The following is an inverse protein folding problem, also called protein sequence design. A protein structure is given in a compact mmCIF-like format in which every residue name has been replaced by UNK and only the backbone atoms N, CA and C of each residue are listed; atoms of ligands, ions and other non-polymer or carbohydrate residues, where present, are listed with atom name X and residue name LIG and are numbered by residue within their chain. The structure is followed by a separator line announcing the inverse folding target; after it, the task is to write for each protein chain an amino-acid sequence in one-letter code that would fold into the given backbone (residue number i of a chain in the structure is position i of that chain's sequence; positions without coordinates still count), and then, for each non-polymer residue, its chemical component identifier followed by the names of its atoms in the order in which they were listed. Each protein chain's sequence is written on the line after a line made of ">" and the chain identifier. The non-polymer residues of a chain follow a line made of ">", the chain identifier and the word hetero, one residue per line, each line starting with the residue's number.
data_IF_669929521937
#
_entry.id   IF_669929521937
#
_cell.length_a   1.000
_cell.length_b   1.000
_cell.length_c   1.000
_cell.angle_alpha   90.00
_cell.angle_beta   90.00
_cell.angle_gamma   90.00
#
_symmetry.space_group_name_H-M   'P 1'
#
loop_
_entity.id
_entity.type
_entity.pdbx_description
1 polymer ?
#
# COMPACT_ATOMS: atom_id res chain seq x y z
N UNK A 1 12.95 -1.73 -15.69
CA UNK A 1 11.45 -1.43 -15.68
C UNK A 1 10.67 -2.35 -15.00
N UNK A 2 9.83 -1.41 -14.36
CA UNK A 2 8.82 -1.55 -13.40
C UNK A 2 7.95 -3.03 -14.18
N UNK A 3 7.56 -4.11 -13.81
CA UNK A 3 6.71 -5.48 -14.42
C UNK A 3 5.54 -5.66 -13.71
N UNK A 4 4.40 -4.89 -14.57
CA UNK A 4 3.23 -4.40 -14.42
C UNK A 4 2.30 -5.57 -14.87
N UNK A 5 1.05 -5.89 -14.14
CA UNK A 5 0.17 -7.02 -15.04
C UNK A 5 -0.94 -6.25 -15.18
N UNK A 6 -2.38 -6.75 -15.81
CA UNK A 6 -3.19 -6.51 -16.01
C UNK A 6 -3.47 -4.70 -16.68
N UNK A 7 -4.55 -4.14 -16.88
CA UNK A 7 -4.51 -2.83 -17.14
C UNK A 7 -5.30 -2.16 -15.87
N UNK A 8 -4.52 -1.27 -15.90
CA UNK A 8 -4.94 0.18 -14.50
C UNK A 8 -5.80 1.00 -15.48
N UNK A 9 -6.81 2.01 -14.95
CA UNK A 9 -7.70 2.74 -15.52
C UNK A 9 -7.02 3.81 -15.28
N UNK A 10 -7.35 4.78 -16.29
CA UNK A 10 -6.48 6.26 -16.28
C UNK A 10 -7.03 7.04 -15.16
N UNK A 11 -8.01 6.90 -14.58
CA UNK A 11 -8.14 7.75 -12.95
C UNK A 11 -8.02 6.63 -12.24
N UNK A 12 -7.02 6.74 -11.19
CA UNK A 12 -6.69 5.86 -10.12
C UNK A 12 -6.72 6.59 -8.94
N UNK A 13 -6.92 5.75 -7.66
CA UNK A 13 -6.60 6.28 -6.34
C UNK A 13 -5.59 5.22 -5.64
N UNK A 14 -3.88 5.84 -5.98
CA UNK A 14 -2.93 5.14 -4.93
C UNK A 14 -3.11 5.02 -3.81
N UNK A 15 -2.98 3.66 -2.75
CA UNK A 15 -3.22 3.68 -1.53
C UNK A 15 -1.42 4.00 -1.16
N UNK A 16 -0.95 4.43 -0.14
CA UNK A 16 0.16 4.80 0.01
C UNK A 16 0.41 5.08 1.55
N UNK A 17 1.77 4.40 1.90
CA UNK A 17 2.16 4.03 2.99
C UNK A 17 3.33 5.18 3.64
N UNK A 18 4.13 5.73 2.43
CA UNK A 18 5.18 6.31 3.05
C UNK A 18 6.62 5.34 3.05
N UNK A 19 5.81 3.75 2.80
CA UNK A 19 7.24 3.23 2.51
C UNK A 19 7.60 2.93 1.38
N UNK A 20 9.00 2.03 0.71
CA UNK A 20 9.08 2.79 -0.53
C UNK A 20 8.61 1.89 -1.36
N UNK A 21 7.98 0.75 -1.65
CA UNK A 21 6.97 0.35 -2.16
C UNK A 21 5.88 0.93 -2.69
N UNK A 22 5.15 1.49 -2.04
CA UNK A 22 4.04 2.30 -2.30
C UNK A 22 4.39 3.90 -2.96
N UNK A 23 5.52 4.73 -2.72
CA UNK A 23 6.14 5.62 -3.07
C UNK A 23 6.70 5.31 -4.58
N UNK A 24 7.37 3.96 -4.81
CA UNK A 24 7.27 3.82 -6.61
C UNK A 24 6.15 3.50 -6.86
N UNK A 25 5.30 2.98 -6.40
CA UNK A 25 4.24 3.22 -7.61
C UNK A 25 3.52 4.16 -7.57
N UNK A 26 3.55 5.09 -6.37
CA UNK A 26 2.87 6.51 -7.23
C UNK A 26 3.85 7.20 -7.81
N UNK A 27 5.12 7.29 -8.00
CA UNK A 27 6.07 8.22 -8.81
C UNK A 27 5.63 7.29 -10.24
N UNK A 28 5.89 5.74 -10.37
CA UNK A 28 5.22 5.41 -11.27
C UNK A 28 3.76 5.76 -12.05
N UNK A 29 2.99 5.62 -11.42
CA UNK A 29 2.05 5.94 -12.42
C UNK A 29 1.58 7.70 -12.40
N UNK A 30 1.92 8.68 -11.77
CA UNK A 30 1.41 10.08 -11.14
C UNK A 30 1.78 10.73 -12.80
N UNK A 31 2.84 9.75 -13.74
CA UNK A 31 3.12 10.43 -15.16
C UNK A 31 2.59 10.45 -16.25
N UNK A 32 1.56 9.17 -15.99
CA UNK A 32 0.53 8.54 -17.02
C UNK A 32 -0.80 8.54 -16.60
N UNK A 33 -1.39 8.25 -15.17
CA UNK A 33 -2.36 8.47 -15.30
C UNK A 33 -3.08 9.88 -14.31
N UNK A 34 -4.11 9.88 -14.13
CA UNK A 34 -4.85 10.95 -12.74
C UNK A 34 -4.87 10.20 -11.68
N UNK A 35 -4.47 10.43 -10.67
CA UNK A 35 -3.92 9.90 -9.79
C UNK A 35 -4.39 10.93 -8.80
N UNK A 36 -5.15 10.26 -7.33
CA UNK A 36 -5.50 10.69 -6.32
C UNK A 36 -4.19 9.53 -5.25
N UNK A 37 -3.93 10.67 -4.57
CA UNK A 37 -3.34 9.35 -2.90
C UNK A 37 -4.61 9.18 -1.97
N UNK A 38 -4.36 7.85 -1.77
CA UNK A 38 -4.90 7.73 -0.15
C UNK A 38 -4.09 7.47 0.61
N UNK A 39 -3.92 8.06 2.07
CA UNK A 39 -3.07 7.92 2.83
C UNK A 39 -4.00 7.18 3.93
N UNK A 40 -4.16 6.30 4.34
CA UNK A 40 -4.71 6.09 6.39
C UNK A 40 -3.30 6.05 7.19
N UNK A 41 -3.59 6.58 7.82
CA UNK A 41 -2.98 6.83 9.52
C UNK A 41 -3.69 5.79 10.45
N UNK A 42 -2.75 4.97 10.95
CA UNK A 42 -3.28 4.31 12.17
C UNK A 42 -3.42 4.03 13.67
N UNK A 43 -2.96 5.70 13.79
CA UNK A 43 -2.47 6.48 14.94
C UNK A 43 -1.22 6.55 15.82
N UNK A 44 -0.10 5.85 15.00
CA UNK A 44 1.24 5.45 15.56
C UNK A 44 2.32 7.26 15.19
N UNK A 45 3.06 6.97 16.00
CA UNK A 45 4.19 8.15 15.63
C UNK A 45 4.70 7.98 14.44
N UNK A 46 5.39 6.88 14.41
CA UNK A 46 5.42 6.53 12.65
C UNK A 46 4.83 7.16 11.23
N UNK A 47 3.45 6.72 12.10
CA UNK A 47 2.23 7.11 11.00
C UNK A 47 2.22 8.25 10.81
N UNK A 48 2.30 9.23 11.66
CA UNK A 48 3.05 11.12 11.33
C UNK A 48 3.99 11.67 10.44
N UNK A 49 4.96 10.67 11.18
CA UNK A 49 5.98 11.43 9.91
C UNK A 49 5.74 10.84 9.04
N UNK A 50 5.64 9.63 8.41
CA UNK A 50 4.37 8.95 6.88
C UNK A 50 3.71 9.93 6.51
N UNK A 51 2.77 10.32 7.22
CA UNK A 51 1.95 11.39 6.50
C UNK A 51 2.41 12.65 6.54
N UNK A 52 3.42 13.28 6.95
CA UNK A 52 4.21 14.27 6.39
C UNK A 52 4.92 14.79 5.17
N UNK A 53 6.11 12.82 5.24
CA UNK A 53 6.74 12.71 3.68
C UNK A 53 5.55 13.15 2.47
N UNK A 54 4.33 12.02 2.73
CA UNK A 54 3.36 11.66 1.50
C UNK A 54 2.62 13.28 1.54
N UNK A 55 2.07 14.07 2.24
CA UNK A 55 1.60 15.34 2.21
C UNK A 55 2.83 16.35 1.11
N UNK A 56 4.01 16.20 1.72
CA UNK A 56 5.06 16.44 1.19
C UNK A 56 5.40 16.85 -0.47
N UNK A 57 4.86 15.30 -0.66
CA UNK A 57 5.40 14.98 -2.26
C UNK A 57 4.15 15.13 -2.91
N UNK A 58 3.13 15.14 -1.94
CA UNK A 58 1.88 15.66 -2.82
C UNK A 58 1.83 16.95 -3.53
N UNK A 59 2.26 17.75 -2.40
CA UNK A 59 2.32 18.92 -2.41
C UNK A 59 3.37 19.44 -3.70
N UNK A 60 4.69 18.77 -3.99
CA UNK A 60 5.31 19.29 -4.52
C UNK A 60 4.86 18.69 -6.11
N UNK A 61 4.24 17.75 -6.06
CA UNK A 61 3.85 16.96 -7.23
C UNK A 61 2.14 17.61 -7.79
N UNK A 62 1.74 18.46 -7.17
CA UNK A 62 -0.16 19.20 -6.84
C UNK A 62 -0.52 17.56 -7.37
N UNK A 63 -0.12 16.66 -6.73
CA UNK A 63 -1.22 15.65 -6.38
C UNK A 63 -2.33 15.93 -5.49
N UNK A 64 -3.90 15.64 -6.02
CA UNK A 64 -4.75 15.62 -4.80
C UNK A 64 -4.27 14.65 -3.96
N UNK A 65 -5.22 14.55 -2.64
CA UNK A 65 -4.87 13.62 -1.83
C UNK A 65 -6.26 13.45 -0.76
N UNK A 66 -6.35 12.25 -0.08
CA UNK A 66 -7.50 12.06 0.81
C UNK A 66 -6.66 11.53 1.75
N UNK A 67 -6.63 11.72 3.20
CA UNK A 67 -6.44 10.91 4.21
C UNK A 67 -7.59 10.31 5.43
N UNK A 68 -7.45 9.42 5.31
CA UNK A 68 -8.58 8.64 6.31
C UNK A 68 -7.64 8.30 7.50
N UNK A 69 -8.75 8.23 8.74
CA UNK A 69 -7.76 7.60 10.04
C UNK A 69 -8.43 6.75 10.68
N UNK A 70 -8.47 6.19 11.94
CA UNK A 70 -8.92 5.30 12.61
C UNK A 70 -10.54 6.18 13.44
N UNK A 71 -11.66 5.36 12.65
CA UNK A 71 -12.97 5.63 13.04
C UNK A 71 -13.89 5.40 14.16
N UNK A 72 -13.40 3.97 14.50
CA UNK A 72 -13.67 2.98 15.71
C UNK A 72 -12.56 2.66 17.04
N UNK A 73 -13.31 1.77 17.34
CA UNK A 73 -12.59 1.20 18.49
C UNK A 73 -12.42 0.02 18.37
N UNK A 74 -11.33 -0.89 18.68
CA UNK A 74 -10.97 -1.95 18.24
C UNK A 74 -12.01 -3.04 19.20
N UNK A 75 -12.21 -4.24 18.58
CA UNK A 75 -13.12 -4.60 19.50
C UNK A 75 -12.17 -6.05 20.30
N UNK A 76 -12.73 -6.45 21.70
CA UNK A 76 -11.97 -7.33 22.42
C UNK A 76 -11.11 -8.70 21.74
N UNK A 77 -11.69 -9.45 20.60
CA UNK A 77 -11.58 -10.30 19.68
C UNK A 77 -10.63 -9.92 18.66
N UNK A 78 -10.45 -8.78 18.31
CA UNK A 78 -9.73 -8.55 17.10
C UNK A 78 -8.00 -8.23 17.39
N UNK A 79 -7.80 -8.55 16.89
CA UNK A 79 -5.88 -8.58 16.62
C UNK A 79 -5.14 -7.03 16.46
N UNK A 80 -4.47 -6.11 16.85
CA UNK A 80 -4.08 -5.02 16.53
C UNK A 80 -4.08 -5.10 14.79
N UNK A 81 -3.68 -5.84 14.01
CA UNK A 81 -2.92 -5.97 12.91
C UNK A 81 -4.32 -6.37 12.38
N UNK A 82 -5.97 -7.36 12.34
CA UNK A 82 -6.57 -7.37 11.88
C UNK A 82 -7.78 -6.32 12.33
N UNK A 83 -7.45 -5.44 13.57
CA UNK A 83 -8.05 -4.12 13.67
C UNK A 83 -7.86 -3.02 12.55
N UNK A 84 -6.66 -2.74 12.67
CA UNK A 84 -6.49 -1.90 11.37
C UNK A 84 -6.07 -2.46 10.00
N UNK A 85 -6.07 -3.61 10.03
CA UNK A 85 -6.30 -3.96 7.92
C UNK A 85 -8.15 -3.65 7.90
N UNK A 86 -8.35 -4.17 8.68
CA UNK A 86 -10.37 -3.93 8.68
C UNK A 86 -10.70 -1.89 8.60
N UNK A 87 -9.92 -1.63 9.29
CA UNK A 87 -10.31 0.09 9.62
C UNK A 87 -9.66 0.21 8.00
N UNK A 88 -8.83 0.17 7.68
CA UNK A 88 -8.31 0.61 6.35
C UNK A 88 -8.74 0.00 4.93
N UNK A 89 -9.54 -1.07 4.94
CA UNK A 89 -10.28 -1.80 4.23
C UNK A 89 -11.53 -0.62 4.00
N UNK A 90 -11.93 -0.37 5.05
CA UNK A 90 -13.52 0.17 5.23
C UNK A 90 -13.43 1.30 4.94
N UNK A 91 -12.54 2.14 5.31
CA UNK A 91 -11.87 3.55 4.17
C UNK A 91 -11.76 3.07 2.47
N UNK A 92 -11.24 2.56 2.49
CA UNK A 92 -10.98 2.09 0.96
C UNK A 92 -12.20 1.58 0.05
N UNK A 93 -13.11 1.10 0.75
CA UNK A 93 -14.35 0.42 -0.08
C UNK A 93 -15.38 1.41 0.59
N UNK A 94 -15.75 2.33 1.68
CA UNK A 94 -16.75 3.34 1.67
C UNK A 94 -16.35 4.70 1.33
N UNK A 95 -14.66 5.40 1.33
CA UNK A 95 -14.32 6.57 1.31
C UNK A 95 -14.13 6.90 0.22
N UNK A 96 -13.14 5.48 -0.35
CA UNK A 96 -12.75 6.22 -1.88
C UNK A 96 -13.76 5.71 -3.08
N UNK A 97 -13.72 6.64 -3.97
CA UNK A 97 -14.49 6.21 -4.95
C UNK A 97 -13.74 5.35 -6.21
N UNK A 98 -14.10 4.24 -7.17
CA UNK A 98 -13.54 4.26 -7.99
C UNK A 98 -12.12 2.93 -7.92
N UNK A 99 -11.49 2.69 -8.61
CA UNK A 99 -10.13 2.10 -8.62
C UNK A 99 -9.27 2.34 -7.75
N UNK A 100 -8.79 1.39 -6.47
CA UNK A 100 -7.71 1.47 -5.83
C UNK A 100 -6.70 0.99 -6.14
N UNK A 101 -5.31 1.42 -6.51
CA UNK A 101 -4.69 0.81 -6.56
C UNK A 101 -3.81 0.29 -5.59
N UNK A 102 -2.69 -0.63 -5.03
CA UNK A 102 -1.81 -1.04 -3.54
C UNK A 102 -0.97 -1.48 -4.65
N UNK A 103 0.18 -1.15 -3.79
CA UNK A 103 1.57 -1.70 -3.96
C UNK A 103 2.40 -2.83 -3.24
N UNK A 104 0.79 -4.07 -3.38
CA UNK A 104 1.74 -5.20 -3.56
C UNK A 104 2.28 -5.84 -4.33
N UNK A 105 3.39 -6.65 -3.78
CA UNK A 105 4.48 -7.50 -4.66
C UNK A 105 4.87 -8.29 -4.80
N UNK A 106 5.73 -8.88 -5.65
CA UNK A 106 6.29 -10.49 -5.31
C UNK A 106 6.13 -11.32 -3.97
N UNK A 107 7.18 -10.35 -2.98
CA UNK A 107 7.40 -10.85 -1.98
C UNK A 107 6.00 -11.44 -0.95
N UNK A 108 5.34 -10.16 -0.84
CA UNK A 108 3.36 -10.52 -0.42
C UNK A 108 3.16 -11.52 -1.41
N UNK A 109 3.12 -12.20 -2.31
CA UNK A 109 2.56 -13.23 -2.75
C UNK A 109 3.20 -14.13 -2.45
N UNK A 110 4.39 -14.44 -2.29
CA UNK A 110 4.96 -15.74 -1.73
C UNK A 110 4.72 -15.60 -0.17
N UNK A 111 5.37 -14.85 0.69
CA UNK A 111 4.45 -14.74 1.96
C UNK A 111 3.52 -15.79 2.29
N UNK A 112 1.95 -14.53 1.67
CA UNK A 112 0.58 -15.13 1.79
C UNK A 112 0.70 -16.45 1.33
N UNK A 113 1.29 -17.03 -0.15
CA UNK A 113 1.27 -18.84 -0.69
C UNK A 113 1.68 -19.24 0.58
N UNK A 114 2.96 -19.21 0.99
CA UNK A 114 3.61 -19.97 2.07
C UNK A 114 2.57 -20.15 3.70
N UNK A 115 2.23 -18.85 4.04
CA UNK A 115 1.41 -18.75 4.94
C UNK A 115 0.07 -19.86 4.90
N UNK A 116 -0.58 -19.42 3.54
CA UNK A 116 -1.97 -20.63 3.52
C UNK A 116 -1.46 -21.85 3.06
N UNK A 117 -0.42 -22.23 2.73
CA UNK A 117 0.20 -23.62 2.25
C UNK A 117 0.37 -24.52 3.89
N UNK A 118 0.70 -23.63 5.02
CA UNK A 118 0.91 -23.95 6.17
C UNK A 118 -0.49 -24.43 6.49
N UNK A 119 -1.26 -23.67 6.60
CA UNK A 119 -2.86 -23.91 7.23
C UNK A 119 -3.55 -24.94 6.22
N UNK A 120 -3.24 -25.83 5.41
CA UNK A 120 -3.58 -26.55 4.11
C UNK A 120 -4.66 -25.79 3.21
N UNK A 121 -4.35 -24.84 2.54
CA UNK A 121 -5.44 -23.86 1.97
C UNK A 121 -4.40 -23.12 1.63
N UNK A 122 -3.50 -23.62 0.06
CA UNK A 122 -2.65 -22.48 -0.25
C UNK A 122 -3.64 -22.02 -1.51
N UNK A 123 -2.88 -20.63 -1.58
CA UNK A 123 -3.67 -19.11 -2.27
C UNK A 123 -2.93 -18.15 -2.29
N UNK A 124 -3.22 -17.92 -3.64
CA UNK A 124 -2.46 -16.38 -4.10
C UNK A 124 -3.62 -15.28 -3.52
N UNK A 125 -2.61 -14.19 -3.64
CA UNK A 125 -3.42 -13.02 -3.24
C UNK A 125 -3.86 -12.62 -4.76
N UNK A 126 -5.29 -12.17 -5.05
CA UNK A 126 -5.91 -11.71 -6.35
C UNK A 126 -5.33 -10.67 -6.71
N UNK A 127 -5.03 -10.85 -7.79
CA UNK A 127 -5.48 -9.34 -8.93
C UNK A 127 -6.14 -8.39 -8.65
N UNK A 128 -7.65 -8.44 -8.67
CA UNK A 128 -8.46 -7.69 -7.76
C UNK A 128 -9.36 -8.13 -6.86
N UNK A 129 -9.83 -7.36 -5.93
CA UNK A 129 -11.01 -7.96 -4.96
C UNK A 129 -11.81 -6.39 -4.69
N UNK A 130 -13.09 -6.42 -5.07
CA UNK A 130 -14.03 -5.68 -4.77
C UNK A 130 -12.94 -4.22 -5.51
N UNK A 131 -13.30 -3.04 -5.33
CA UNK A 131 -12.41 -1.69 -5.95
C UNK A 131 -10.85 -1.91 -6.19
N UNK A 132 -10.53 -2.37 -5.29
CA UNK A 132 -8.89 -2.65 -5.40
C UNK A 132 -7.84 -3.67 -6.29
N UNK A 133 -7.02 -3.08 -7.36
CA UNK A 133 -6.24 -3.94 -8.00
C UNK A 133 -4.75 -3.85 -7.22
N UNK A 134 -3.82 -4.59 -7.67
CA UNK A 134 -2.56 -5.07 -7.67
C UNK A 134 -1.25 -5.32 -9.04
N UNK A 135 -1.76 -4.17 -9.34
CA UNK A 135 -0.65 -4.34 -11.04
C UNK A 135 0.73 -4.52 -10.43
N UNK A 136 1.51 -4.09 -9.22
CA UNK A 136 2.63 -4.83 -8.94
C UNK A 136 2.92 -6.27 -8.61
N UNK A 137 1.88 -6.76 -8.54
CA UNK A 137 1.84 -8.59 -7.71
C UNK A 137 2.88 -9.44 -7.81
N UNK A 138 3.59 -8.77 -9.72
CA UNK A 138 4.70 -9.92 -10.08
C UNK A 138 6.14 -9.15 -10.05
N UNK A 139 6.12 -7.87 -9.54
CA UNK A 139 7.18 -7.23 -9.61
C UNK A 139 8.14 -7.26 -8.12
N UNK A 140 9.49 -7.23 -7.68
CA UNK A 140 9.86 -7.71 -6.62
C UNK A 140 10.25 -6.45 -5.79
N UNK A 141 10.31 -6.76 -4.57
CA UNK A 141 10.51 -5.18 -3.91
C UNK A 141 11.88 -4.76 -3.55
N UNK A 142 13.04 -5.75 -4.42
CA UNK A 142 13.74 -4.85 -4.79
C UNK A 142 13.81 -3.58 -5.89
N UNK A 143 13.09 -3.88 -6.97
CA UNK A 143 12.84 -3.69 -8.52
C UNK A 143 12.02 -1.67 -7.43
N UNK A 144 11.31 -2.51 -7.19
CA UNK A 144 10.35 -1.23 -6.44
C UNK A 144 11.48 -0.64 -6.07
N UNK A 145 12.10 -0.53 -4.44
CA UNK A 145 13.26 -0.02 -3.87
C UNK A 145 14.29 1.05 -4.85
N UNK A 146 14.39 0.22 -6.03
CA UNK A 146 15.47 0.64 -6.88
C UNK A 146 15.05 1.67 -7.58
N UNK A 147 13.75 1.51 -8.22
CA UNK A 147 13.18 3.02 -8.90
C UNK A 147 13.07 3.82 -7.58
N UNK A 148 12.84 4.17 -6.33
CA UNK A 148 12.78 5.15 -5.57
C UNK A 148 14.42 6.00 -5.62
N UNK A 149 15.29 4.48 -5.01
CA UNK A 149 16.94 4.97 -5.21
C UNK A 149 17.39 6.00 -6.59
N UNK A 150 16.79 5.22 -7.99
CA UNK A 150 17.36 5.58 -9.04
C UNK A 150 16.50 7.07 -9.31
N UNK A 151 15.58 7.36 -8.87
CA UNK A 151 14.59 8.14 -8.94
C UNK A 151 14.39 9.28 -7.95
N UNK A 152 15.81 9.10 -6.91
CA UNK A 152 15.43 10.16 -5.43
C UNK A 152 14.25 10.37 -4.92
N UNK A 153 13.27 9.05 -5.00
CA UNK A 153 12.17 9.37 -4.61
C UNK A 153 12.62 9.31 -2.78
N UNK A 154 11.69 10.57 -2.03
CA UNK A 154 11.99 9.91 -0.56
C UNK A 154 10.77 8.51 -0.35
N UNK A 155 11.48 8.06 0.96
CA UNK A 155 10.64 7.22 1.23
C UNK A 155 10.80 6.83 3.37
N UNK A 156 10.18 5.79 3.64
CA UNK A 156 10.46 5.85 5.02
C UNK A 156 10.64 3.99 5.50
N UNK A 157 11.89 3.98 5.93
CA UNK A 157 11.71 2.61 5.98
C UNK A 157 11.02 2.18 7.69
N UNK A 158 9.73 1.11 7.54
CA UNK A 158 8.86 0.65 8.47
C UNK A 158 10.03 0.05 9.67
N UNK A 159 10.02 0.75 10.94
CA UNK A 159 10.92 -0.14 11.84
C UNK A 159 10.76 -1.74 11.76
N UNK A 160 9.01 -1.82 12.18
CA UNK A 160 8.62 -3.13 12.21
C UNK A 160 9.13 -4.25 11.24
N UNK A 161 9.60 -3.67 9.97
CA UNK A 161 10.38 -4.71 8.93
C UNK A 161 11.70 -5.26 9.33
N UNK A 162 12.03 -4.84 10.59
CA UNK A 162 13.45 -5.10 11.23
C UNK A 162 13.11 -5.78 12.17
N UNK A 163 11.69 -6.33 12.75
CA UNK A 163 11.53 -7.43 13.77
C UNK A 163 11.12 -8.31 13.35
N UNK A 164 11.85 -9.22 13.30
CA UNK A 164 11.45 -10.90 13.50
C UNK A 164 10.06 -11.44 13.86
N UNK A 165 9.97 -11.07 15.34
CA UNK A 165 8.36 -11.26 15.97
C UNK A 165 7.18 -10.97 14.98
N UNK A 166 7.09 -10.60 13.94
CA UNK A 166 6.30 -10.31 12.87
C UNK A 166 6.09 -11.57 11.93
N UNK A 167 6.44 -12.59 12.17
CA UNK A 167 6.60 -13.16 11.03
C UNK A 167 5.10 -13.52 10.12
N UNK A 168 5.19 -12.23 9.45
CA UNK A 168 3.61 -12.63 8.68
C UNK A 168 3.80 -13.94 7.72
#
# INVERSE_FOLDING_TARGET
>A
MLNIIGKIPRNVTVAVSGGADSMAVLDFLKNSHEVTVAYYHHGTEHGEEALDLVRKYCTLHELPHIIGKISRERKKEESQEEYWRNCRKDFFNNTLSGTVVTAHHLQDQIEWWIFTSLHGKPRLIPYSNQNVIRPFITTSKQELRKWCVRKDIPFLDDPSNVDRRYMR
#
